data_IF_825213281708
#
_entry.id   IF_825213281708
#
_cell.length_a   1.000
_cell.length_b   1.000
_cell.length_c   1.000
_cell.angle_alpha   90.00
_cell.angle_beta   90.00
_cell.angle_gamma   90.00
#
_symmetry.space_group_name_H-M   'P 1'
#
loop_
_entity.id
_entity.type
_entity.pdbx_description
1 polymer ?
#
# COMPACT_ATOMS: atom_id res chain seq x y z
N UNK A 1 -62.07 61.52 12.13
CA UNK A 1 -61.99 60.07 12.67
C UNK A 1 -61.69 58.98 11.69
N UNK A 2 -60.42 58.43 11.68
CA UNK A 2 -59.85 56.94 11.58
C UNK A 2 -60.21 56.26 9.97
N UNK A 3 -59.28 55.71 9.11
CA UNK A 3 -57.91 55.44 9.45
C UNK A 3 -57.85 54.71 8.50
N UNK A 4 -56.72 55.36 7.39
CA UNK A 4 -55.52 53.61 7.14
C UNK A 4 -55.40 52.99 6.45
N UNK A 5 -54.85 52.84 5.38
CA UNK A 5 -53.68 51.96 4.88
C UNK A 5 -53.36 50.14 5.33
N UNK A 6 -53.70 49.26 4.04
CA UNK A 6 -53.19 48.14 4.61
C UNK A 6 -53.02 47.17 3.18
N UNK A 7 -51.88 47.15 3.19
CA UNK A 7 -50.89 46.60 2.00
C UNK A 7 -51.14 44.83 1.64
N UNK A 8 -51.24 44.41 0.60
CA UNK A 8 -51.66 43.42 0.26
C UNK A 8 -49.83 42.58 -0.02
N UNK A 9 -49.31 42.34 0.61
CA UNK A 9 -48.03 41.42 0.18
C UNK A 9 -47.64 40.11 1.35
N UNK A 10 -47.91 38.94 0.46
CA UNK A 10 -48.24 37.84 1.62
C UNK A 10 -48.11 36.74 1.06
N UNK A 11 -47.38 36.09 -0.37
CA UNK A 11 -47.60 35.41 -1.07
C UNK A 11 -46.62 34.96 -2.18
N UNK A 12 -45.30 34.98 -1.60
CA UNK A 12 -43.80 34.84 -2.61
C UNK A 12 -42.44 34.38 -2.08
N UNK A 13 -43.05 34.03 -0.48
CA UNK A 13 -41.80 33.43 0.75
C UNK A 13 -41.39 31.89 0.37
N UNK A 14 -42.61 30.81 0.14
CA UNK A 14 -42.77 29.80 0.36
C UNK A 14 -42.20 29.03 -0.90
N UNK A 15 -41.65 29.38 -1.76
CA UNK A 15 -41.43 28.07 -3.00
C UNK A 15 -40.09 28.35 -3.38
N UNK A 16 -39.70 29.59 -3.07
CA UNK A 16 -38.02 29.59 -3.12
C UNK A 16 -37.84 28.92 -1.85
N UNK A 17 -38.20 29.15 -0.77
CA UNK A 17 -37.63 27.86 0.42
C UNK A 17 -37.76 26.49 0.20
N UNK A 18 -38.41 25.83 -0.74
CA UNK A 18 -38.44 24.21 -0.95
C UNK A 18 -37.17 24.05 -2.36
N UNK A 19 -36.69 25.11 -2.55
CA UNK A 19 -36.37 24.85 -4.20
C UNK A 19 -34.56 24.61 -3.74
N UNK A 20 -34.43 25.07 -2.54
CA UNK A 20 -32.62 25.60 -2.24
C UNK A 20 -32.53 24.17 -1.41
N UNK A 21 -33.11 23.89 -0.51
CA UNK A 21 -33.47 22.78 0.28
C UNK A 21 -33.11 21.21 -0.56
N UNK A 22 -34.16 21.15 -1.14
CA UNK A 22 -33.77 20.02 -2.41
C UNK A 22 -32.46 20.23 -3.58
N UNK A 23 -32.28 21.48 -3.62
CA UNK A 23 -30.84 21.28 -4.51
C UNK A 23 -29.76 21.21 -3.16
N UNK A 24 -29.91 21.57 -2.26
CA UNK A 24 -28.93 20.92 -1.11
C UNK A 24 -28.78 19.74 -0.96
N UNK A 25 -29.98 18.91 -0.76
CA UNK A 25 -29.95 17.35 -0.41
C UNK A 25 -29.47 16.95 -1.95
N UNK A 26 -29.54 16.99 -3.27
CA UNK A 26 -29.57 16.54 -4.04
C UNK A 26 -27.50 16.62 -4.28
N UNK A 27 -27.05 17.97 -4.26
CA UNK A 27 -25.85 17.78 -3.97
C UNK A 27 -25.32 17.04 -2.67
N UNK A 28 -25.67 16.99 -1.71
CA UNK A 28 -25.23 15.79 -0.48
C UNK A 28 -25.11 14.76 -0.98
N UNK A 29 -26.46 14.25 -2.29
CA UNK A 29 -26.79 13.17 -3.11
C UNK A 29 -25.85 12.51 -3.90
N UNK A 30 -25.48 13.57 -4.61
CA UNK A 30 -23.84 13.53 -5.22
C UNK A 30 -22.58 12.99 -5.01
N UNK A 31 -22.43 13.92 -3.71
CA UNK A 31 -21.40 14.24 -3.23
C UNK A 31 -20.90 12.36 -2.51
N UNK A 32 -22.03 11.87 -1.81
CA UNK A 32 -22.32 10.66 -1.52
C UNK A 32 -21.87 9.39 -2.34
N UNK A 33 -22.72 9.60 -3.84
CA UNK A 33 -22.09 8.71 -5.04
C UNK A 33 -21.10 8.97 -5.28
N UNK A 34 -20.28 10.07 -5.48
CA UNK A 34 -18.68 10.14 -5.82
C UNK A 34 -17.76 9.72 -4.81
N UNK A 35 -18.22 9.71 -3.40
CA UNK A 35 -17.87 9.35 -2.86
C UNK A 35 -17.64 7.36 -2.77
N UNK A 36 -19.16 6.72 -2.38
CA UNK A 36 -19.22 5.54 -2.71
C UNK A 36 -18.24 4.75 -4.25
N UNK A 37 -18.62 5.80 -5.16
CA UNK A 37 -17.73 5.26 -6.28
C UNK A 37 -15.90 5.24 -5.89
N UNK A 38 -15.47 5.94 -5.60
CA UNK A 38 -14.24 5.98 -5.12
C UNK A 38 -14.15 4.91 -4.12
N UNK A 39 -14.96 4.94 -3.00
CA UNK A 39 -14.23 3.63 -2.17
C UNK A 39 -14.50 2.21 -2.99
N UNK A 40 -15.77 1.95 -4.05
CA UNK A 40 -16.26 1.25 -4.47
C UNK A 40 -15.01 0.61 -5.51
N UNK A 41 -14.11 1.70 -6.25
CA UNK A 41 -13.03 1.40 -6.60
C UNK A 41 -12.10 0.89 -6.18
N UNK A 42 -11.88 1.48 -4.73
CA UNK A 42 -10.73 1.35 -3.91
C UNK A 42 -10.74 -0.37 -2.92
N UNK A 43 -12.06 -0.62 -2.73
CA UNK A 43 -12.32 -1.81 -2.39
C UNK A 43 -12.17 -2.88 -3.54
N UNK A 44 -12.72 -2.30 -5.24
CA UNK A 44 -12.27 -3.50 -5.94
C UNK A 44 -10.66 -3.70 -6.66
N UNK A 45 -9.72 -2.68 -6.13
CA UNK A 45 -8.70 -3.00 -6.68
C UNK A 45 -7.98 -3.58 -5.63
N UNK A 46 -8.28 -3.25 -4.25
CA UNK A 46 -8.04 -4.37 -3.17
C UNK A 46 -8.70 -5.86 -2.86
N UNK A 47 -9.29 -6.25 -3.93
CA UNK A 47 -10.34 -7.44 -4.06
C UNK A 47 -9.02 -8.02 -5.23
N UNK A 48 -9.22 -7.07 -5.84
CA UNK A 48 -8.12 -7.67 -7.40
C UNK A 48 -6.92 -8.50 -7.00
N UNK A 49 -6.53 -7.51 -5.88
CA UNK A 49 -4.82 -7.75 -5.42
C UNK A 49 -5.15 -8.96 -4.23
N UNK A 50 -5.76 -9.32 -3.80
CA UNK A 50 -6.67 -10.68 -2.66
C UNK A 50 -6.48 -11.58 -3.47
N UNK A 51 -7.03 -11.82 -4.45
CA UNK A 51 -7.73 -12.70 -5.48
C UNK A 51 -6.40 -13.29 -6.34
N UNK A 52 -5.15 -12.15 -6.83
CA UNK A 52 -4.23 -12.41 -7.06
C UNK A 52 -3.34 -13.20 -5.68
N UNK A 53 -3.03 -12.81 -4.57
CA UNK A 53 -2.67 -13.55 -3.83
C UNK A 53 -3.01 -14.28 -3.65
N UNK A 54 -4.71 -14.75 -3.40
CA UNK A 54 -5.05 -16.63 -3.11
C UNK A 54 -4.32 -17.24 -4.38
N UNK A 55 -4.14 -16.74 -5.69
CA UNK A 55 -3.94 -17.55 -7.04
C UNK A 55 -2.28 -18.19 -6.65
N UNK A 56 -1.50 -16.41 -6.48
CA UNK A 56 0.01 -17.48 -5.77
C UNK A 56 -0.13 -17.74 -5.32
N UNK A 57 -0.63 -18.50 -3.64
CA UNK A 57 -0.72 -18.85 -2.42
C UNK A 57 -0.70 -20.43 -3.39
N UNK A 58 -1.90 -20.39 -3.77
CA UNK A 58 -2.41 -21.79 -4.08
C UNK A 58 -1.06 -22.21 -5.76
N UNK A 59 -0.49 -21.52 -6.43
CA UNK A 59 0.99 -21.65 -7.44
C UNK A 59 1.83 -22.15 -6.52
N UNK A 60 2.04 -21.77 -5.26
CA UNK A 60 2.95 -22.21 -4.16
C UNK A 60 2.96 -23.25 -3.41
N UNK A 61 1.74 -23.30 -3.35
CA UNK A 61 1.63 -25.14 -3.04
C UNK A 61 1.38 -26.36 -3.56
N UNK A 62 1.36 -26.30 -4.90
CA UNK A 62 0.90 -27.13 -6.14
C UNK A 62 2.55 -27.22 -6.66
N UNK A 63 3.11 -25.96 -6.76
CA UNK A 63 4.58 -26.75 -6.45
C UNK A 63 5.72 -26.85 -5.64
N UNK A 64 5.53 -26.55 -4.30
CA UNK A 64 5.84 -27.14 -2.76
C UNK A 64 5.59 -28.91 -3.09
N UNK A 65 4.61 -29.19 -3.63
CA UNK A 65 3.83 -30.51 -4.04
C UNK A 65 5.21 -31.09 -4.95
N UNK A 66 5.05 -30.51 -6.24
CA UNK A 66 6.00 -31.72 -7.77
C UNK A 66 7.00 -31.04 -6.88
N UNK A 67 7.85 -30.41 -6.41
CA UNK A 67 9.26 -30.22 -6.02
C UNK A 67 9.32 -31.25 -5.04
N UNK A 68 8.52 -31.89 -4.22
CA UNK A 68 8.99 -32.70 -3.58
C UNK A 68 8.33 -34.69 -4.34
N UNK A 69 7.74 -34.40 -5.64
CA UNK A 69 7.11 -35.56 -6.10
C UNK A 69 7.99 -35.73 -6.91
N UNK A 70 9.13 -34.92 -8.09
CA UNK A 70 9.59 -35.45 -9.17
C UNK A 70 10.89 -36.32 -8.19
N UNK A 71 11.18 -36.91 -7.37
CA UNK A 71 12.15 -37.65 -6.89
C UNK A 71 11.97 -39.06 -6.96
N UNK A 72 10.69 -39.16 -7.28
CA UNK A 72 10.27 -40.97 -7.16
C UNK A 72 9.94 -41.59 -8.10
N UNK A 73 11.04 -41.50 -9.27
CA UNK A 73 11.29 -42.70 -10.59
C UNK A 73 12.37 -43.14 -10.55
N UNK A 74 13.18 -44.04 -9.58
CA UNK A 74 14.08 -45.28 -10.00
C UNK A 74 14.22 -45.95 -9.10
N UNK A 75 13.15 -46.98 -9.43
CA UNK A 75 13.71 -48.41 -8.92
C UNK A 75 15.23 -48.92 -9.26
N UNK A 76 16.53 -49.30 -8.48
CA UNK A 76 17.19 -49.85 -8.09
C UNK A 76 17.76 -50.10 -6.39
N UNK A 77 17.54 -51.02 -6.15
CA UNK A 77 17.59 -50.93 -4.64
C UNK A 77 19.14 -50.85 -4.16
N UNK A 78 18.70 -49.98 -3.13
CA UNK A 78 19.85 -50.49 -1.80
C UNK A 78 19.13 -49.71 -0.35
N UNK A 79 18.89 -50.66 0.54
CA UNK A 79 18.36 -50.23 1.73
C UNK A 79 19.94 -50.03 2.43
N UNK A 80 20.37 -48.26 2.91
CA UNK A 80 20.90 -48.64 3.50
C UNK A 80 21.31 -46.65 3.96
N UNK A 81 20.62 -46.71 5.07
CA UNK A 81 22.26 -44.98 5.96
C UNK A 81 22.00 -44.22 5.47
N UNK A 82 21.32 -43.55 5.17
CA UNK A 82 21.70 -41.81 5.62
C UNK A 82 20.89 -40.72 5.93
N UNK A 83 20.27 -41.45 7.24
CA UNK A 83 19.20 -40.50 7.80
C UNK A 83 20.03 -38.89 8.53
N UNK A 84 21.00 -38.26 7.68
CA UNK A 84 21.12 -36.56 8.53
C UNK A 84 22.21 -36.27 7.18
N UNK A 85 21.77 -34.93 6.95
CA UNK A 85 22.23 -33.96 5.93
C UNK A 85 21.65 -33.53 5.07
N UNK A 86 20.27 -33.23 5.80
CA UNK A 86 18.87 -32.28 4.46
C UNK A 86 19.88 -30.21 5.66
N UNK A 87 20.72 -30.31 5.77
CA UNK A 87 21.35 -29.66 6.72
C UNK A 87 22.27 -28.95 6.95
N UNK A 88 22.96 -28.54 5.68
CA UNK A 88 24.16 -27.71 4.98
C UNK A 88 24.08 -27.73 3.78
N UNK A 89 24.35 -25.88 2.97
CA UNK A 89 24.36 -25.91 1.48
C UNK A 89 23.21 -25.24 1.11
N UNK A 90 22.38 -24.62 1.70
CA UNK A 90 22.49 -23.41 0.88
C UNK A 90 23.09 -22.27 0.71
N UNK A 91 23.76 -22.53 -0.19
CA UNK A 91 24.43 -20.64 -0.31
C UNK A 91 24.87 -20.70 -1.94
N UNK A 92 23.20 -20.61 -2.58
CA UNK A 92 23.34 -19.59 -3.70
C UNK A 92 21.69 -19.85 -4.52
N UNK A 93 20.53 -20.30 -4.03
CA UNK A 93 19.16 -20.12 -4.56
C UNK A 93 18.71 -19.13 -4.05
N UNK A 94 19.07 -17.68 -3.99
CA UNK A 94 18.85 -16.65 -3.49
C UNK A 94 18.79 -15.57 -4.42
N UNK A 95 19.29 -15.92 -5.63
CA UNK A 95 19.40 -14.52 -6.57
C UNK A 95 18.83 -15.39 -7.79
N UNK A 96 17.52 -14.47 -7.15
CA UNK A 96 16.57 -14.74 -8.61
C UNK A 96 15.91 -15.84 -9.08
N UNK A 97 14.90 -16.64 -7.89
CA UNK A 97 13.63 -16.93 -7.72
C UNK A 97 12.41 -15.85 -8.98
N UNK A 98 12.65 -16.14 -10.03
CA UNK A 98 11.77 -15.58 -10.96
C UNK A 98 10.75 -16.24 -11.30
N UNK A 99 9.83 -16.37 -10.33
CA UNK A 99 8.70 -17.09 -9.86
C UNK A 99 7.61 -16.30 -10.54
N UNK A 100 7.20 -16.88 -12.18
CA UNK A 100 6.05 -16.36 -12.63
C UNK A 100 5.90 -14.71 -13.48
N UNK A 101 6.93 -14.09 -13.31
CA UNK A 101 7.03 -12.74 -13.51
C UNK A 101 7.86 -11.94 -12.16
N UNK A 102 7.69 -11.97 -11.13
CA UNK A 102 6.87 -11.14 -9.76
C UNK A 102 8.62 -10.91 -9.48
N UNK A 103 8.64 -10.03 -9.11
CA UNK A 103 10.45 -9.64 -8.33
C UNK A 103 10.12 -9.47 -6.91
N UNK A 104 11.17 -9.39 -5.88
CA UNK A 104 11.31 -9.24 -4.57
C UNK A 104 12.17 -7.67 -4.25
N UNK A 105 11.46 -7.27 -3.60
CA UNK A 105 12.10 -6.10 -2.86
C UNK A 105 11.90 -6.05 -1.76
N UNK A 106 13.07 -5.47 -0.94
CA UNK A 106 13.22 -5.37 0.63
C UNK A 106 13.18 -3.52 0.72
N UNK A 107 12.09 -3.49 1.55
CA UNK A 107 12.13 -2.28 2.20
C UNK A 107 12.39 -2.19 3.49
N UNK A 108 12.99 -0.80 3.87
CA UNK A 108 13.54 -0.40 4.97
C UNK A 108 13.35 1.00 5.50
N UNK A 109 12.55 1.15 6.36
CA UNK A 109 11.77 2.48 6.68
C UNK A 109 13.14 2.83 8.07
N UNK A 110 13.13 4.27 8.20
CA UNK A 110 14.14 4.67 9.62
C UNK A 110 13.26 5.09 10.10
N UNK A 111 12.66 5.13 11.16
CA UNK A 111 11.72 6.08 12.26
C UNK A 111 12.65 7.08 13.06
N UNK A 112 12.01 8.17 12.97
CA UNK A 112 13.05 9.61 13.37
C UNK A 112 12.66 9.20 14.87
N UNK A 113 13.77 9.46 15.82
CA UNK A 113 13.84 9.92 17.43
C UNK A 113 13.05 10.60 18.17
N UNK A 114 12.25 11.47 16.89
CA UNK A 114 11.51 12.49 17.39
C UNK A 114 10.02 12.09 17.16
N UNK A 115 9.84 10.88 16.19
CA UNK A 115 8.24 10.36 16.37
C UNK A 115 7.84 9.79 17.95
N UNK A 116 6.40 9.52 17.64
CA UNK A 116 5.70 9.08 18.75
C UNK A 116 6.75 8.05 19.06
N UNK A 117 6.41 7.40 20.61
CA UNK A 117 7.17 6.22 20.96
C UNK A 117 6.38 5.06 19.99
N UNK A 118 5.51 5.12 19.74
CA UNK A 118 4.54 4.22 18.36
C UNK A 118 3.48 4.79 18.35
N UNK A 119 3.11 3.83 16.92
CA UNK A 119 2.07 4.46 15.91
C UNK A 119 1.19 3.38 15.41
N UNK A 120 -0.20 3.52 15.91
CA UNK A 120 -1.20 2.26 15.41
C UNK A 120 -1.60 2.79 13.97
N UNK A 121 -1.40 4.02 13.60
CA UNK A 121 -2.06 4.69 12.15
C UNK A 121 -1.49 3.42 11.42
N UNK A 122 -2.69 3.34 10.34
CA UNK A 122 -2.96 2.42 9.10
C UNK A 122 -1.81 2.87 8.21
N UNK A 123 -0.70 2.38 7.90
CA UNK A 123 0.60 2.52 6.63
C UNK A 123 0.06 2.17 5.78
N UNK A 124 0.07 2.55 4.53
CA UNK A 124 0.62 2.49 3.43
C UNK A 124 1.44 2.91 2.28
N UNK A 125 2.04 1.86 1.09
CA UNK A 125 2.84 2.38 0.56
C UNK A 125 2.84 1.77 -1.07
N UNK A 126 3.06 2.83 -1.65
CA UNK A 126 3.26 3.09 -3.42
C UNK A 126 4.42 3.42 -4.21
N UNK A 127 5.26 2.65 -4.58
CA UNK A 127 6.20 3.12 -5.54
C UNK A 127 6.31 2.27 -6.52
N UNK A 128 7.48 2.81 -7.78
CA UNK A 128 7.06 2.19 -9.01
C UNK A 128 8.46 2.98 -9.64
N UNK A 129 8.51 2.72 -11.17
CA UNK A 129 9.56 3.07 -11.67
C UNK A 129 8.90 4.21 -13.08
N UNK A 130 10.02 4.55 -13.62
CA UNK A 130 9.52 5.34 -14.90
C UNK A 130 8.98 4.56 -16.50
N UNK A 131 9.19 3.41 -16.32
CA UNK A 131 8.21 2.61 -16.93
C UNK A 131 6.62 2.11 -16.66
N UNK A 132 6.29 2.38 -15.76
CA UNK A 132 4.67 2.69 -15.32
C UNK A 132 4.65 1.31 -14.47
N UNK A 133 5.43 0.75 -14.32
CA UNK A 133 5.43 -0.55 -13.28
C UNK A 133 5.41 -0.29 -11.54
N UNK A 134 4.12 -0.61 -10.96
CA UNK A 134 3.77 0.02 -9.90
C UNK A 134 3.73 -1.11 -8.46
N UNK A 135 3.85 -0.92 -7.23
CA UNK A 135 3.83 -2.15 -6.13
C UNK A 135 3.25 -1.16 -4.85
N UNK A 136 1.98 -1.55 -4.83
CA UNK A 136 1.00 -0.81 -3.99
C UNK A 136 0.77 -1.74 -2.63
N UNK A 137 1.19 -1.46 -2.10
CA UNK A 137 0.68 -2.15 -0.55
C UNK A 137 -0.42 -1.70 0.44
N UNK A 138 -1.27 -2.66 0.46
CA UNK A 138 -2.12 -1.51 1.32
C UNK A 138 -2.08 -1.13 2.72
N UNK A 139 -1.29 -1.49 3.61
CA UNK A 139 -1.01 -2.01 4.51
C UNK A 139 -0.03 -2.76 4.88
N UNK A 140 0.90 -2.26 5.49
CA UNK A 140 2.44 -2.63 5.93
C UNK A 140 2.78 -2.58 7.48
N UNK A 141 1.80 -1.73 7.93
CA UNK A 141 2.12 -1.72 9.50
C UNK A 141 1.31 -3.45 10.00
N UNK A 142 2.30 -3.93 10.63
CA UNK A 142 1.74 -5.10 11.54
C UNK A 142 0.98 -4.69 13.15
N UNK A 143 -0.27 -4.72 13.46
CA UNK A 143 -0.21 -4.03 14.91
C UNK A 143 0.32 -5.03 16.27
N UNK A 144 1.01 -6.28 15.42
CA UNK A 144 0.96 -7.35 16.92
C UNK A 144 2.87 -6.52 16.97
N UNK A 145 3.82 -6.10 16.12
CA UNK A 145 4.87 -6.26 16.15
C UNK A 145 5.92 -5.17 16.67
N UNK A 146 5.24 -4.44 17.09
CA UNK A 146 6.09 -2.94 17.30
C UNK A 146 6.39 -2.23 16.08
N UNK A 147 6.01 -2.30 15.01
CA UNK A 147 6.37 -1.74 13.68
C UNK A 147 6.35 -0.24 14.20
N UNK A 148 7.35 0.35 13.24
CA UNK A 148 7.15 1.88 13.19
C UNK A 148 7.20 2.91 15.06
N UNK A 149 7.97 2.07 15.28
CA UNK A 149 8.85 2.94 16.58
C UNK A 149 9.63 3.92 16.58
N UNK A 150 9.54 4.87 17.87
CA UNK A 150 10.67 5.89 17.71
C UNK A 150 12.06 5.38 18.02
N UNK A 151 12.78 5.68 17.16
CA UNK A 151 14.20 5.26 16.45
C UNK A 151 14.32 3.83 16.13
N UNK A 152 12.88 3.50 15.54
CA UNK A 152 13.30 2.08 15.10
C UNK A 152 13.69 2.11 13.54
N UNK A 153 14.38 0.73 13.08
CA UNK A 153 14.25 0.39 11.57
C UNK A 153 13.67 -0.89 11.22
N UNK A 154 12.72 -0.60 10.66
CA UNK A 154 12.04 -1.48 9.93
C UNK A 154 12.09 -1.67 8.58
N UNK A 155 12.18 -3.10 8.71
CA UNK A 155 12.30 -3.90 7.14
C UNK A 155 10.91 -4.80 6.76
N UNK A 156 10.90 -5.06 5.47
CA UNK A 156 9.78 -5.64 5.07
C UNK A 156 9.88 -6.22 3.67
N UNK A 157 9.64 -7.13 3.21
CA UNK A 157 9.76 -8.12 2.09
C UNK A 157 8.30 -7.84 1.28
N UNK A 158 8.56 -7.54 0.38
CA UNK A 158 7.48 -6.92 -0.48
C UNK A 158 7.85 -7.74 -2.19
N UNK A 159 6.50 -8.52 -2.62
CA UNK A 159 6.56 -8.82 -3.78
C UNK A 159 5.97 -7.86 -4.74
N UNK A 160 6.07 -8.14 -5.71
CA UNK A 160 5.60 -7.28 -7.24
C UNK A 160 5.95 -7.55 -9.14
N UNK A 161 5.19 -6.65 -9.39
CA UNK A 161 5.88 -6.60 -11.02
C UNK A 161 7.64 -6.29 -10.98
N UNK A 162 8.52 -6.88 -11.83
CA UNK A 162 10.16 -6.23 -11.74
C UNK A 162 9.92 -5.24 -12.54
N UNK A 163 10.44 -3.99 -11.62
CA UNK A 163 11.09 -2.57 -12.11
C UNK A 163 12.35 -2.62 -12.29
N UNK A 164 13.14 -1.81 -12.64
CA UNK A 164 14.12 -1.39 -13.28
C UNK A 164 14.96 0.03 -11.79
N UNK A 165 14.68 1.14 -11.64
CA UNK A 165 14.66 1.72 -11.16
C UNK A 165 13.92 2.47 -10.16
N UNK A 166 13.73 2.08 -9.40
CA UNK A 166 12.72 2.90 -8.45
C UNK A 166 12.71 4.19 -8.69
N UNK A 167 11.63 5.04 -8.81
CA UNK A 167 12.60 6.70 -9.18
C UNK A 167 11.04 7.40 -8.42
N UNK A 168 9.96 6.99 -8.06
CA UNK A 168 8.99 7.70 -7.04
C UNK A 168 8.50 6.13 -5.76
N UNK A 169 8.36 7.40 -4.81
CA UNK A 169 8.15 6.26 -4.00
C UNK A 169 6.87 7.67 -2.77
N UNK A 170 5.92 7.10 -2.45
CA UNK A 170 4.77 7.56 -1.79
C UNK A 170 4.22 6.54 -0.54
N UNK A 171 4.09 7.28 0.72
CA UNK A 171 3.76 6.96 2.04
C UNK A 171 2.51 7.89 2.31
N UNK A 172 1.36 6.42 2.50
CA UNK A 172 0.42 6.90 2.82
C UNK A 172 -0.16 6.70 5.18
N UNK A 173 -0.38 7.69 5.37
CA UNK A 173 -0.51 7.51 6.93
C UNK A 173 -2.07 7.61 6.70
N UNK A 174 -2.97 6.46 7.79
CA UNK A 174 -4.78 6.98 8.26
C UNK A 174 -4.68 6.65 9.73
N UNK A 175 -4.86 7.66 10.90
CA UNK A 175 -4.88 8.07 12.41
C UNK A 175 -4.28 9.12 12.36
N UNK A 176 -4.43 8.84 14.31
CA UNK A 176 -4.49 9.65 15.13
C UNK A 176 -2.78 10.16 15.35
N UNK A 177 -2.07 9.25 15.62
CA UNK A 177 -1.02 9.44 16.60
C UNK A 177 0.54 9.88 15.85
N UNK A 178 0.20 9.94 14.77
CA UNK A 178 1.35 10.56 13.90
C UNK A 178 2.38 9.57 13.79
N UNK A 179 3.57 9.99 12.66
CA UNK A 179 4.55 9.07 12.32
C UNK A 179 5.79 10.19 11.77
N UNK A 180 6.61 10.18 12.33
CA UNK A 180 7.86 10.86 11.66
C UNK A 180 8.87 10.16 11.74
N UNK A 181 8.84 10.03 9.79
CA UNK A 181 9.95 9.19 8.94
C UNK A 181 10.82 9.74 8.72
N UNK A 182 12.25 9.27 8.65
CA UNK A 182 13.45 9.69 8.15
C UNK A 182 13.86 9.35 7.10
N UNK A 183 13.90 8.17 6.38
CA UNK A 183 14.62 8.01 4.92
C UNK A 183 13.74 6.41 5.07
N UNK A 184 13.46 6.23 3.73
CA UNK A 184 13.11 4.71 3.17
C UNK A 184 13.96 4.65 1.97
N UNK A 185 14.19 3.25 2.38
CA UNK A 185 15.33 2.51 1.71
C UNK A 185 14.49 1.67 0.41
N UNK A 186 14.40 1.73 -0.78
CA UNK A 186 14.16 0.39 -1.40
C UNK A 186 14.76 -0.52 -2.40
N UNK A 187 15.38 -1.91 -1.76
CA UNK A 187 16.27 -2.41 -2.41
C UNK A 187 15.48 -3.63 -3.80
N UNK A 188 15.74 -3.56 -4.75
CA UNK A 188 15.24 -4.29 -5.89
C UNK A 188 16.48 -4.97 -6.81
N UNK A 189 16.46 -4.32 -8.21
CA UNK A 189 17.57 -4.17 -9.00
C UNK A 189 18.47 -3.37 -8.66
N UNK A 190 18.32 -1.90 -8.35
CA UNK A 190 19.36 -1.30 -7.96
C UNK A 190 18.61 -0.58 -6.43
N UNK A 191 19.39 0.14 -5.38
CA UNK A 191 18.88 0.67 -4.46
C UNK A 191 18.42 1.72 -4.53
N UNK A 192 17.67 2.65 -3.94
CA UNK A 192 17.37 3.71 -3.55
C UNK A 192 16.79 4.05 -2.31
N UNK A 193 17.08 5.57 -1.88
CA UNK A 193 16.89 5.94 -0.70
C UNK A 193 16.06 7.58 -0.62
N UNK A 194 14.77 7.26 -0.29
CA UNK A 194 13.95 8.65 0.13
C UNK A 194 14.17 9.16 1.19
N UNK A 195 14.50 10.21 1.30
CA UNK A 195 14.43 11.54 2.33
C UNK A 195 13.53 12.13 3.10
N UNK A 196 12.72 11.59 4.14
CA UNK A 196 11.84 12.10 3.93
C UNK A 196 11.60 13.45 5.53
N UNK A 197 12.53 12.87 6.43
CA UNK A 197 13.02 13.79 7.81
C UNK A 197 11.89 14.63 8.12
N UNK A 198 10.24 14.05 7.95
CA UNK A 198 9.24 15.57 8.57
C UNK A 198 7.93 14.23 9.11
N UNK A 199 7.01 14.55 10.04
CA UNK A 199 6.00 13.62 9.96
C UNK A 199 5.06 14.03 8.86
N UNK A 200 4.56 12.06 8.67
CA UNK A 200 3.91 12.10 7.59
C UNK A 200 2.17 12.63 7.48
N UNK A 201 1.93 13.58 7.10
CA UNK A 201 0.61 14.01 7.18
C UNK A 201 -0.47 13.33 6.95
N UNK A 202 -1.88 13.20 7.71
CA UNK A 202 -2.84 12.53 7.85
C UNK A 202 -3.69 12.43 6.62
N UNK A 203 -4.25 11.28 6.28
CA UNK A 203 -5.05 11.06 4.84
C UNK A 203 -4.45 11.54 4.03
N UNK A 204 -3.26 11.67 3.17
CA UNK A 204 -2.73 11.64 1.96
C UNK A 204 -1.48 10.86 1.85
N UNK A 205 -1.64 11.39 0.50
CA UNK A 205 -0.04 10.56 -0.18
C UNK A 205 1.05 11.25 -0.23
N UNK A 206 2.01 10.92 0.85
CA UNK A 206 3.50 11.96 0.82
C UNK A 206 4.36 11.02 0.39
N UNK A 207 5.00 11.99 -0.57
CA UNK A 207 6.22 11.52 -0.83
C UNK A 207 6.65 12.17 -2.09
N UNK A 208 8.00 11.20 -3.11
CA UNK A 208 8.57 11.93 -4.30
C UNK A 208 8.85 11.18 -5.41
N UNK A 209 8.35 11.90 -6.50
CA UNK A 209 8.56 11.74 -7.83
C UNK A 209 9.73 12.00 -8.92
N UNK A 210 10.46 11.45 -9.20
CA UNK A 210 12.15 11.54 -9.56
C UNK A 210 11.83 10.94 -10.72
N UNK A 211 10.43 10.19 -11.78
CA UNK A 211 10.44 9.80 -12.72
C UNK A 211 10.64 10.39 -14.02
N UNK A 212 10.56 11.69 -13.85
CA UNK A 212 10.67 12.41 -15.18
C UNK A 212 11.97 13.50 -14.66
N UNK A 213 13.10 13.13 -13.80
CA UNK A 213 13.79 13.62 -13.34
C UNK A 213 15.26 13.18 -12.59
N UNK A 214 16.35 12.19 -13.54
CA UNK A 214 17.77 12.17 -12.63
C UNK A 214 18.12 13.78 -12.36
N UNK A 215 17.47 14.27 -11.30
CA UNK A 215 17.29 16.02 -11.48
C UNK A 215 16.83 16.45 -10.38
N UNK A 216 17.79 15.75 -8.91
CA UNK A 216 17.35 16.37 -7.69
C UNK A 216 18.42 15.75 -6.88
N UNK A 217 19.04 16.25 -6.99
CA UNK A 217 20.40 16.26 -5.79
C UNK A 217 20.78 18.00 -5.75
N UNK A 218 20.73 18.03 -5.20
CA UNK A 218 21.43 20.07 -4.67
C UNK A 218 21.37 19.74 -2.82
#
# INVERSE_FOLDING_TARGET
MVGSDGSNVGLQSGFMAVGYNLGRDREKNERKRKKMRREGRRTARERKWEKERRRLEGVVDSKRSNCCTIIQTSKAGFVGLLNWVCGAFVPLCLLHLKENGACYYTVRFTTSCSSPSYTRDQISLDFGDAYGNEVYVPRIDDPSSGTFEACSVDTFDIYGPCMYDTCYLYVYRSGYDGWKLNTVEVYGYNSVTFYYNTFIPRDVWYGFDYCNGLSAST
#
